data_IF_371799614775
#
_entry.id   IF_371799614775
#
_cell.length_a   1.000
_cell.length_b   1.000
_cell.length_c   1.000
_cell.angle_alpha   90.00
_cell.angle_beta   90.00
_cell.angle_gamma   90.00
#
_symmetry.space_group_name_H-M   'P 1'
#
loop_
_entity.id
_entity.type
_entity.pdbx_description
1 polymer ?
#
# COMPACT_ATOMS: atom_id res chain seq x y z
N UNK A 1 -12.59 -9.82 -14.49
CA UNK A 1 -12.11 -8.91 -13.94
C UNK A 1 -11.41 -9.14 -12.66
N UNK A 2 -10.28 -8.93 -11.89
CA UNK A 2 -9.89 -9.07 -10.55
C UNK A 2 -10.25 -7.95 -9.96
N UNK A 3 -10.48 -7.89 -8.58
CA UNK A 3 -10.65 -6.79 -7.73
C UNK A 3 -9.35 -6.25 -7.74
N UNK A 4 -9.38 -5.57 -7.89
CA UNK A 4 -7.84 -4.51 -7.70
C UNK A 4 -7.33 -4.12 -6.33
N UNK A 5 -8.66 -3.72 -6.01
CA UNK A 5 -8.43 -3.37 -4.38
C UNK A 5 -9.28 -4.55 -3.51
N UNK A 6 -8.16 -5.72 -3.33
CA UNK A 6 -8.79 -6.22 -2.68
C UNK A 6 -8.20 -6.24 -1.00
N UNK A 7 -8.82 -5.69 -0.13
CA UNK A 7 -8.70 -5.33 0.99
C UNK A 7 -7.62 -5.87 1.70
N UNK A 8 -7.76 -7.60 1.87
CA UNK A 8 -6.84 -8.35 2.33
C UNK A 8 -5.60 -8.41 2.01
N UNK A 9 -5.08 -7.87 0.52
CA UNK A 9 -3.67 -8.57 0.22
C UNK A 9 -2.77 -6.82 0.34
N UNK A 10 -3.66 -5.80 0.43
CA UNK A 10 -2.78 -4.28 0.46
C UNK A 10 -2.64 -4.32 2.14
N UNK A 11 -3.61 -4.21 2.78
CA UNK A 11 -3.09 -4.07 4.16
C UNK A 11 -2.13 -5.60 5.09
N UNK A 12 -2.13 -6.94 4.16
CA UNK A 12 -1.03 -7.34 4.50
C UNK A 12 0.67 -7.03 3.91
N UNK A 13 0.20 -6.37 3.14
CA UNK A 13 1.67 -5.78 2.25
C UNK A 13 2.21 -4.58 3.37
N UNK A 14 1.15 -3.55 3.83
CA UNK A 14 1.35 -2.68 4.86
C UNK A 14 1.99 -3.48 6.36
N UNK A 15 1.20 -4.64 6.49
CA UNK A 15 1.62 -4.50 8.05
C UNK A 15 3.07 -5.59 7.44
N UNK A 16 3.31 -6.34 6.85
CA UNK A 16 5.03 -7.30 6.65
C UNK A 16 5.77 -5.35 6.34
N UNK A 17 5.57 -4.62 5.64
CA UNK A 17 6.47 -3.17 5.36
C UNK A 17 7.18 -2.62 6.58
N UNK A 18 6.03 -2.59 7.42
CA UNK A 18 6.30 -2.12 9.02
C UNK A 18 7.42 -2.30 9.89
N UNK A 19 6.54 -4.12 9.36
CA UNK A 19 7.56 -5.10 10.59
C UNK A 19 9.07 -4.77 9.81
N UNK A 20 9.09 -4.27 8.72
CA UNK A 20 10.79 -4.40 7.95
C UNK A 20 11.33 -3.71 8.69
N UNK A 21 10.53 -2.51 8.34
CA UNK A 21 10.87 -1.01 8.60
C UNK A 21 11.49 -1.47 10.15
N UNK A 22 10.39 -1.35 11.59
CA UNK A 22 10.59 -1.77 12.65
C UNK A 22 12.20 -2.54 12.81
N UNK A 23 12.12 -3.64 12.19
CA UNK A 23 13.64 -4.59 12.25
C UNK A 23 14.96 -4.12 11.42
N UNK A 24 14.81 -2.75 10.81
CA UNK A 24 15.88 -2.06 9.78
C UNK A 24 16.48 -1.09 11.02
N UNK A 25 14.97 -0.85 11.49
CA UNK A 25 15.67 0.66 12.52
C UNK A 25 16.44 -0.31 13.72
N UNK A 26 16.18 -1.25 14.11
CA UNK A 26 17.02 -2.15 15.05
C UNK A 26 18.34 -2.30 14.92
N UNK A 27 18.33 -2.77 13.44
CA UNK A 27 19.31 -3.66 13.27
C UNK A 27 20.53 -2.89 12.33
N UNK A 28 19.93 -1.66 12.22
CA UNK A 28 20.80 -0.76 10.96
C UNK A 28 20.46 0.84 11.42
N UNK A 29 20.75 1.39 12.65
CA UNK A 29 20.28 2.55 12.84
C UNK A 29 20.75 4.17 12.25
N UNK A 30 21.82 3.89 11.61
CA UNK A 30 22.81 4.88 10.45
C UNK A 30 21.37 4.94 9.01
N UNK A 31 20.38 3.71 8.88
CA UNK A 31 19.51 4.14 8.03
C UNK A 31 18.17 4.14 8.63
N UNK A 32 18.04 4.81 9.48
CA UNK A 32 16.60 5.62 10.07
C UNK A 32 15.99 6.18 9.23
N UNK A 33 16.56 7.78 8.88
CA UNK A 33 15.83 8.47 8.11
C UNK A 33 15.20 7.93 6.85
N UNK A 34 16.15 7.13 5.43
CA UNK A 34 15.71 6.55 4.65
C UNK A 34 14.81 5.23 5.14
N UNK A 35 14.62 4.66 5.90
CA UNK A 35 14.00 3.97 6.60
C UNK A 35 12.38 4.56 6.93
N UNK A 36 12.48 5.48 7.55
CA UNK A 36 11.41 6.39 8.01
C UNK A 36 10.52 6.98 6.94
N UNK A 37 11.56 7.18 5.64
CA UNK A 37 11.10 7.90 4.53
C UNK A 37 9.90 7.00 3.27
N UNK A 38 10.78 5.49 3.52
CA UNK A 38 10.23 4.49 3.12
C UNK A 38 8.64 3.95 3.87
N UNK A 39 8.89 4.27 5.34
CA UNK A 39 7.44 4.01 6.03
C UNK A 39 6.43 5.24 5.99
N UNK A 40 6.90 5.82 6.39
CA UNK A 40 5.99 7.23 5.41
C UNK A 40 5.30 6.94 4.21
N UNK A 41 5.71 6.32 2.91
CA UNK A 41 5.43 6.18 2.04
C UNK A 41 4.16 5.20 1.59
N UNK A 42 4.91 4.43 2.73
CA UNK A 42 4.19 3.10 3.00
C UNK A 42 2.45 3.62 3.68
N UNK A 43 2.52 4.20 4.67
CA UNK A 43 1.61 4.80 4.88
C UNK A 43 0.44 5.92 4.69
N UNK A 44 1.05 6.08 3.69
CA UNK A 44 0.70 7.99 2.55
C UNK A 44 -0.70 6.42 1.87
N UNK A 45 0.25 5.64 0.70
CA UNK A 45 -0.41 4.92 0.05
C UNK A 45 -1.31 3.62 0.58
N UNK A 46 -1.14 2.99 2.13
CA UNK A 46 -2.48 2.58 2.68
C UNK A 46 -3.56 2.90 3.07
N UNK A 47 -3.31 5.11 3.44
CA UNK A 47 -4.15 5.92 3.88
C UNK A 47 -5.06 6.08 1.94
N UNK A 48 -4.47 6.27 1.00
CA UNK A 48 -5.42 6.26 -0.42
C UNK A 48 -5.93 5.40 -0.54
N UNK A 49 -4.98 4.01 -0.36
CA UNK A 49 -6.09 2.79 -0.98
C UNK A 49 -7.08 2.50 0.12
N UNK A 50 -7.00 2.49 1.63
CA UNK A 50 -8.17 2.76 2.27
C UNK A 50 -9.32 3.39 1.96
N UNK A 51 -8.98 4.80 1.78
CA UNK A 51 -10.39 5.92 1.08
C UNK A 51 -10.69 5.64 0.02
N UNK A 52 -9.75 4.83 -1.48
CA UNK A 52 -10.61 4.77 -2.69
C UNK A 52 -11.91 2.82 -2.18
N UNK A 53 -11.02 2.31 -1.12
CA UNK A 53 -11.98 1.18 -0.90
C UNK A 53 -13.15 1.03 -0.07
N UNK A 54 -13.07 2.55 0.55
CA UNK A 54 -14.14 3.20 0.94
C UNK A 54 -15.49 3.70 -0.15
N UNK A 55 -14.82 4.74 -0.47
CA UNK A 55 -15.45 5.41 -1.51
C UNK A 55 -16.02 3.96 -2.49
N UNK A 56 -15.50 2.85 -3.08
CA UNK A 56 -15.81 2.03 -3.98
C UNK A 56 -16.88 1.08 -3.31
N UNK A 57 -16.80 0.36 -1.81
CA UNK A 57 -18.06 0.05 -0.98
C UNK A 57 -18.91 1.33 -1.13
N UNK A 58 -19.00 1.83 -0.52
CA UNK A 58 -20.46 3.49 -0.39
C UNK A 58 -20.79 3.38 -1.98
N UNK A 59 -20.22 3.32 -3.10
CA UNK A 59 -20.47 3.55 -4.38
C UNK A 59 -21.32 2.21 -4.91
N UNK A 60 -20.60 0.78 -4.12
CA UNK A 60 -21.67 -0.30 -4.71
C UNK A 60 -23.10 -0.54 -3.86
N UNK A 61 -22.94 -0.19 -2.59
CA UNK A 61 -24.14 0.18 -1.84
C UNK A 61 -25.47 1.02 -2.34
N UNK A 62 -24.97 2.22 -2.80
CA UNK A 62 -25.92 2.75 -3.54
C UNK A 62 -26.56 2.69 -4.87
N UNK A 63 -25.33 2.32 -5.04
CA UNK A 63 -26.07 1.51 -6.47
C UNK A 63 -26.75 0.01 -6.80
N UNK A 64 -26.56 -0.94 -5.87
CA UNK A 64 -27.66 -2.12 -5.71
C UNK A 64 -29.02 -1.61 -5.05
N UNK A 65 -29.22 -0.32 -4.27
CA UNK A 65 -30.43 0.30 -4.36
C UNK A 65 -30.93 1.51 -5.32
N UNK A 66 -30.35 1.81 -5.88
CA UNK A 66 -31.12 2.09 -7.42
C UNK A 66 -30.94 1.65 -8.66
N UNK A 67 -30.43 0.24 -8.87
CA UNK A 67 -30.87 -0.61 -10.31
C UNK A 67 -29.29 0.68 -11.01
N UNK A 68 -28.91 0.88 -10.74
CA UNK A 68 -28.02 2.00 -11.67
C UNK A 68 -26.25 1.13 -11.67
N UNK A 69 -26.17 0.73 -12.99
CA UNK A 69 -24.68 0.18 -13.14
C UNK A 69 -23.46 1.31 -12.86
N UNK A 70 -22.94 0.81 -11.72
CA UNK A 70 -21.41 1.66 -10.99
C UNK A 70 -21.05 2.16 -12.30
N UNK A 71 -21.00 3.47 -12.44
CA UNK A 71 -19.94 3.92 -13.67
C UNK A 71 -18.59 3.82 -12.74
N UNK A 72 -17.84 2.61 -13.43
CA UNK A 72 -16.80 2.75 -12.95
C UNK A 72 -15.69 3.80 -13.28
N UNK A 73 -15.34 5.03 -12.25
CA UNK A 73 -14.55 5.99 -12.35
C UNK A 73 -13.55 5.85 -12.44
N UNK A 74 -13.05 5.68 -14.11
CA UNK A 74 -11.41 5.41 -14.57
C UNK A 74 -10.78 6.16 -13.95
N UNK A 75 -10.57 7.30 -13.22
CA UNK A 75 -9.57 8.21 -12.63
C UNK A 75 -9.53 7.61 -10.97
N UNK A 76 -10.61 6.91 -10.23
CA UNK A 76 -10.05 6.75 -8.97
C UNK A 76 -9.29 5.29 -9.71
N UNK A 77 -9.45 4.51 -10.61
CA UNK A 77 -9.07 3.05 -10.91
C UNK A 77 -7.72 3.37 -11.22
N UNK A 78 -7.19 4.68 -11.73
CA UNK A 78 -5.99 5.45 -12.08
C UNK A 78 -5.40 5.21 -10.79
N UNK A 79 -6.16 6.09 -9.58
CA UNK A 79 -5.42 6.12 -8.29
C UNK A 79 -5.31 5.38 -7.72
N UNK A 80 -5.92 3.95 -7.67
CA UNK A 80 -5.67 3.02 -6.75
C UNK A 80 -4.91 2.30 -7.18
N UNK A 81 -4.73 2.12 -8.60
CA UNK A 81 -3.27 1.23 -9.75
C UNK A 81 -2.20 2.49 -8.91
N UNK A 82 -2.23 3.20 -9.11
CA UNK A 82 -1.01 4.75 -8.86
C UNK A 82 -0.52 4.27 -7.28
N UNK A 83 -1.19 4.14 -6.03
CA UNK A 83 -1.03 3.83 -4.87
C UNK A 83 -0.95 2.47 -4.88
N UNK A 84 -1.23 1.50 -5.18
CA UNK A 84 -0.94 0.09 -4.99
C UNK A 84 0.54 0.09 -5.66
N UNK A 85 0.82 0.54 -6.58
CA UNK A 85 2.36 0.78 -7.41
C UNK A 85 3.57 1.53 -6.31
N UNK A 86 2.94 2.71 -5.60
CA UNK A 86 3.84 3.34 -4.65
C UNK A 86 4.11 2.41 -3.38
N UNK A 87 2.94 1.82 -2.85
CA UNK A 87 3.36 0.70 -1.50
C UNK A 87 3.99 -0.39 -2.45
N UNK A 88 4.13 -1.10 -3.50
CA UNK A 88 4.69 -1.74 -3.94
C UNK A 88 6.33 -1.55 -3.84
N UNK A 89 6.45 -0.56 -4.06
CA UNK A 89 8.25 0.51 -4.58
C UNK A 89 8.47 0.43 -3.08
N UNK A 90 7.59 1.21 -2.51
CA UNK A 90 8.55 1.38 -1.05
C UNK A 90 8.67 -0.44 -0.47
N UNK A 91 7.40 -0.95 -0.44
CA UNK A 91 7.79 -2.38 0.46
C UNK A 91 9.59 -3.24 -0.72
N UNK A 92 8.82 -2.94 -1.72
CA UNK A 92 10.15 -3.39 -2.65
C UNK A 92 11.75 -3.16 -1.85
N UNK A 93 11.50 -1.42 -1.86
CA UNK A 93 12.95 -0.79 -1.07
C UNK A 93 13.31 -1.34 0.29
N UNK A 94 12.23 -1.46 0.93
CA UNK A 94 12.85 -2.21 2.15
C UNK A 94 13.18 -3.71 2.91
N UNK A 95 12.58 -4.27 1.23
CA UNK A 95 13.34 -5.63 1.36
C UNK A 95 14.54 -5.88 0.77
N UNK A 96 14.83 -4.45 -0.10
CA UNK A 96 16.49 -4.67 -0.66
C UNK A 96 17.28 -4.02 0.03
N UNK A 97 17.12 -3.04 1.09
CA UNK A 97 17.44 -2.41 2.14
C UNK A 97 17.94 -3.31 3.55
N UNK A 98 17.03 -4.11 3.88
CA UNK A 98 16.88 -5.78 4.55
C UNK A 98 18.16 -6.98 3.67
N UNK A 99 18.01 -6.78 2.46
CA UNK A 99 19.09 -7.91 1.90
C UNK A 99 20.76 -7.35 1.84
N UNK A 100 20.56 -5.85 1.34
CA UNK A 100 22.19 -5.43 1.07
C UNK A 100 22.53 -5.76 2.42
N UNK A 101 22.05 -5.59 3.78
CA UNK A 101 22.53 -5.90 5.16
C UNK A 101 23.44 -7.29 5.36
N UNK A 102 22.39 -8.54 4.37
CA UNK A 102 22.90 -9.68 4.71
C UNK A 102 23.80 -10.19 4.27
N UNK A 103 24.58 -9.22 2.97
CA UNK A 103 25.33 -9.82 1.68
C UNK A 103 27.20 -9.49 2.41
N UNK A 104 26.95 -9.19 3.41
CA UNK A 104 28.59 -8.60 4.23
C UNK A 104 28.44 -10.13 5.30
N UNK A 105 29.04 -11.34 4.58
CA UNK A 105 29.53 -12.11 5.90
C UNK A 105 29.83 -12.90 5.25
#
# INVERSE_FOLDING_TARGET
MQNLLNSSCYCSTVRVAQGLADILKRTRPHLTPQVEELQASVTQAHAKLHKLSQISHAGAVLSDHEGQKIVRNPARFLEARAALAELGTAYQSLRDLKRAGKTTA
#
